data_IF_986283317916
#
_entry.id   IF_986283317916
#
_cell.length_a   1.000
_cell.length_b   1.000
_cell.length_c   1.000
_cell.angle_alpha   90.00
_cell.angle_beta   90.00
_cell.angle_gamma   90.00
#
_symmetry.space_group_name_H-M   'P 1'
#
loop_
_entity.id
_entity.type
_entity.pdbx_description
1 polymer ?
#
# COMPACT_ATOMS: atom_id res chain seq x y z
N UNK A 1 20.11 0.21 -41.53
CA UNK A 1 20.58 -0.94 -40.90
C UNK A 1 19.52 -0.86 -39.27
N UNK A 2 18.46 -1.45 -39.46
CA UNK A 2 17.77 -1.24 -38.28
C UNK A 2 18.43 -2.10 -36.88
N UNK A 3 18.45 -1.09 -36.17
CA UNK A 3 18.81 -1.77 -34.74
C UNK A 3 18.11 -2.17 -34.01
N UNK A 4 17.87 -3.82 -33.68
CA UNK A 4 17.14 -4.52 -33.58
C UNK A 4 17.75 -4.77 -31.40
N UNK A 5 16.87 -3.48 -31.04
CA UNK A 5 17.36 -3.89 -29.63
C UNK A 5 16.16 -4.63 -29.31
N UNK A 6 15.91 -5.52 -29.03
CA UNK A 6 15.29 -6.64 -28.63
C UNK A 6 15.51 -6.65 -27.13
N UNK A 7 15.04 -6.31 -25.96
CA UNK A 7 14.81 -6.88 -24.68
C UNK A 7 14.06 -7.53 -24.70
N UNK A 8 14.84 -8.70 -24.65
CA UNK A 8 13.84 -10.07 -24.43
C UNK A 8 13.44 -10.03 -22.80
N UNK A 9 12.62 -9.38 -22.94
CA UNK A 9 11.36 -9.29 -21.45
C UNK A 9 11.25 -10.99 -21.72
N UNK A 10 12.11 -11.51 -21.35
CA UNK A 10 12.20 -13.09 -20.90
C UNK A 10 10.74 -13.21 -19.56
N UNK A 11 9.70 -14.01 -20.10
CA UNK A 11 8.53 -14.53 -18.91
C UNK A 11 9.20 -14.87 -17.85
N UNK A 12 9.64 -13.09 -16.89
CA UNK A 12 9.75 -13.46 -15.53
C UNK A 12 8.56 -14.41 -14.66
N UNK A 13 8.46 -15.09 -14.10
CA UNK A 13 7.53 -15.44 -13.17
C UNK A 13 7.02 -14.57 -12.37
N UNK A 14 7.80 -13.24 -12.22
CA UNK A 14 7.12 -12.47 -11.39
C UNK A 14 6.96 -11.41 -12.21
N UNK A 15 6.52 -11.45 -13.57
CA UNK A 15 5.46 -10.38 -14.82
C UNK A 15 4.50 -10.43 -14.33
N UNK A 16 3.66 -9.17 -14.57
CA UNK A 16 2.37 -8.88 -13.70
C UNK A 16 1.85 -9.26 -12.78
N UNK A 17 2.84 -9.37 -11.39
CA UNK A 17 2.65 -10.07 -10.04
C UNK A 17 2.61 -8.34 -9.60
N UNK A 18 1.62 -8.22 -8.59
CA UNK A 18 1.51 -6.98 -7.63
C UNK A 18 0.94 -7.69 -6.29
N UNK A 19 1.75 -6.67 -5.02
CA UNK A 19 1.75 -7.17 -3.76
C UNK A 19 0.89 -6.03 -3.23
N UNK A 20 -0.37 -6.12 -2.77
CA UNK A 20 -1.34 -5.08 -1.96
C UNK A 20 -1.03 -5.45 -0.43
N UNK A 21 -0.59 -4.83 0.69
CA UNK A 21 -0.97 -4.79 1.90
C UNK A 21 -2.19 -3.34 2.39
N UNK A 22 -2.89 -4.00 2.76
CA UNK A 22 -3.99 -2.81 3.07
C UNK A 22 -4.42 -3.12 4.64
N UNK A 23 -5.38 -2.77 5.19
CA UNK A 23 -5.63 -2.40 6.44
C UNK A 23 -6.21 -1.05 6.99
N UNK A 24 -6.77 -0.80 8.60
CA UNK A 24 -6.87 0.58 8.77
C UNK A 24 -5.72 1.12 9.08
N UNK A 25 -5.74 2.86 9.48
CA UNK A 25 -5.23 3.48 9.23
C UNK A 25 -3.83 3.04 11.16
N UNK A 26 -3.08 3.27 11.26
CA UNK A 26 -2.23 2.69 12.60
C UNK A 26 -1.96 1.54 12.41
N UNK A 27 -2.22 0.46 11.70
CA UNK A 27 -2.06 -1.33 11.96
C UNK A 27 -0.81 -1.39 11.62
N UNK A 28 0.13 -0.75 11.34
CA UNK A 28 1.37 -1.06 11.02
C UNK A 28 1.96 -1.77 9.40
N UNK A 29 0.74 -1.32 8.41
CA UNK A 29 1.18 -1.48 7.28
C UNK A 29 2.63 -1.03 6.42
N UNK A 30 2.90 0.25 7.33
CA UNK A 30 4.30 0.80 6.61
C UNK A 30 5.88 0.14 7.00
N UNK A 31 5.56 -0.33 8.34
CA UNK A 31 6.50 -1.20 9.15
C UNK A 31 6.67 -2.69 8.45
N UNK A 32 5.74 -2.98 8.16
CA UNK A 32 5.84 -4.47 7.55
C UNK A 32 6.32 -4.60 6.27
N UNK A 33 5.93 -3.31 5.77
CA UNK A 33 6.19 -2.88 4.11
C UNK A 33 8.05 -2.75 4.23
N UNK A 34 8.47 -2.22 5.16
CA UNK A 34 9.50 -2.06 5.01
C UNK A 34 10.64 -3.03 5.33
N UNK A 35 10.13 -3.70 6.52
CA UNK A 35 10.60 -4.91 6.45
C UNK A 35 10.41 -5.81 5.40
N UNK A 36 9.52 -6.43 4.92
CA UNK A 36 9.48 -7.53 3.94
C UNK A 36 10.24 -6.79 2.38
N UNK A 37 10.52 -5.95 1.91
CA UNK A 37 11.31 -5.16 1.05
C UNK A 37 12.89 -5.63 0.75
N UNK A 38 13.19 -5.93 2.10
CA UNK A 38 14.75 -5.98 2.36
C UNK A 38 15.10 -7.55 2.38
N UNK A 39 13.87 -8.37 2.29
CA UNK A 39 13.80 -9.69 1.85
C UNK A 39 13.53 -10.52 0.46
N UNK A 40 12.55 -9.96 0.06
CA UNK A 40 12.00 -10.26 -1.08
C UNK A 40 12.17 -9.21 -2.92
N UNK A 41 11.96 -9.90 -3.81
CA UNK A 41 11.77 -9.08 -4.82
C UNK A 41 11.27 -7.93 -4.95
N UNK A 42 10.70 -7.31 -3.91
CA UNK A 42 9.35 -6.10 -4.29
C UNK A 42 10.23 -4.68 -3.91
N UNK A 43 9.66 -4.11 -4.69
CA UNK A 43 9.61 -2.45 -4.31
C UNK A 43 8.48 -1.86 -4.00
N UNK A 44 8.48 -0.82 -2.97
CA UNK A 44 7.14 -0.22 -2.34
C UNK A 44 6.96 0.68 -3.64
N UNK A 45 5.77 0.71 -4.02
CA UNK A 45 5.41 2.23 -5.11
C UNK A 45 4.86 3.40 -4.33
N UNK A 46 5.51 4.68 -4.76
CA UNK A 46 5.36 5.59 -4.28
C UNK A 46 3.74 6.47 -4.82
N UNK A 47 3.22 6.48 -3.32
CA UNK A 47 1.30 6.93 -4.01
C UNK A 47 1.86 8.36 -4.03
N UNK A 48 0.56 9.42 -4.73
CA UNK A 48 0.62 10.85 -4.69
C UNK A 48 -0.40 11.05 -3.22
N UNK A 49 -0.06 12.41 -3.19
CA UNK A 49 -1.01 12.93 -1.84
C UNK A 49 -1.30 14.02 -2.14
N UNK A 50 -2.25 15.05 -1.85
CA UNK A 50 -2.52 16.56 -0.97
C UNK A 50 -2.64 16.55 0.00
N UNK A 51 -2.32 15.53 0.95
CA UNK A 51 -2.23 15.83 2.20
C UNK A 51 -0.59 16.07 2.21
N UNK A 52 -0.65 17.33 3.29
CA UNK A 52 0.65 17.47 4.13
C UNK A 52 1.90 17.18 4.27
N UNK A 53 3.11 16.58 4.30
CA UNK A 53 3.92 15.66 4.68
C UNK A 53 3.36 15.62 6.59
N UNK A 54 3.68 14.45 7.03
CA UNK A 54 3.90 14.42 8.49
C UNK A 54 5.59 14.59 8.82
N UNK A 55 5.86 14.55 10.16
CA UNK A 55 7.00 14.85 10.18
C UNK A 55 7.68 13.03 10.35
N UNK A 56 8.88 13.63 9.95
CA UNK A 56 9.94 12.53 9.35
C UNK A 56 9.29 12.36 7.85
N UNK A 57 8.32 12.37 7.59
CA UNK A 57 7.78 11.86 6.11
C UNK A 57 8.59 12.65 4.74
N UNK A 58 9.30 11.98 3.60
CA UNK A 58 9.81 12.78 2.68
C UNK A 58 9.06 11.97 1.30
N UNK A 59 9.27 13.90 0.83
CA UNK A 59 9.01 13.65 -0.79
C UNK A 59 9.57 12.19 -1.90
N UNK A 60 8.68 11.82 -2.68
CA UNK A 60 9.23 10.91 -3.28
C UNK A 60 10.07 9.71 -2.46
N UNK A 61 9.53 9.39 -1.60
CA UNK A 61 9.99 8.66 -0.35
C UNK A 61 8.63 7.53 0.19
N UNK A 62 7.84 8.29 1.13
CA UNK A 62 6.47 7.98 1.85
C UNK A 62 5.60 8.40 0.41
N UNK A 63 5.11 9.77 -0.01
CA UNK A 63 4.41 9.72 -0.88
C UNK A 63 4.73 11.11 -1.83
N UNK A 64 4.48 11.38 -3.07
CA UNK A 64 4.63 11.92 -3.99
C UNK A 64 3.54 13.17 -3.14
N UNK A 65 4.15 14.31 -2.49
CA UNK A 65 2.66 15.22 -1.84
C UNK A 65 3.00 16.49 -3.00
N UNK A 66 1.71 16.67 -3.47
CA UNK A 66 1.47 17.88 -4.44
C UNK A 66 0.09 18.73 -3.92
N UNK A 67 -0.30 20.01 -4.22
CA UNK A 67 -1.10 20.94 -4.41
C UNK A 67 -2.81 20.33 -5.18
N UNK A 68 -3.61 20.24 -4.54
CA UNK A 68 -5.23 20.07 -5.42
C UNK A 68 -5.23 19.95 -6.00
N UNK A 69 -4.71 21.91 -7.08
CA UNK A 69 -4.98 21.76 -7.94
C UNK A 69 -3.63 21.17 -8.83
N UNK A 70 -3.03 20.52 -8.63
CA UNK A 70 -1.87 19.82 -9.22
C UNK A 70 -2.52 18.04 -9.38
N UNK A 71 -2.95 18.17 -8.65
CA UNK A 71 -3.60 16.25 -8.02
C UNK A 71 -5.28 16.56 -9.25
N UNK A 72 -5.73 17.68 -9.44
CA UNK A 72 -6.64 17.27 -10.43
C UNK A 72 -6.35 17.34 -11.79
N UNK A 73 -5.34 18.16 -12.10
CA UNK A 73 -4.27 18.20 -13.17
C UNK A 73 -3.65 16.55 -13.85
N UNK A 74 -3.20 16.38 -12.74
CA UNK A 74 -2.90 14.56 -13.13
C UNK A 74 -4.33 13.86 -13.54
N UNK A 75 -5.34 14.05 -12.89
CA UNK A 75 -6.11 13.23 -12.96
C UNK A 75 -6.79 13.70 -14.31
N UNK A 76 -6.72 15.26 -14.88
CA UNK A 76 -7.64 15.07 -16.43
C UNK A 76 -6.43 14.83 -17.98
N UNK A 77 -5.16 14.57 -17.46
CA UNK A 77 -4.30 13.92 -18.16
C UNK A 77 -3.87 12.10 -17.96
N UNK A 78 -5.62 11.81 -17.05
CA UNK A 78 -5.04 10.12 -16.88
C UNK A 78 -3.85 9.42 -16.25
N UNK A 79 -3.23 10.32 -15.44
CA UNK A 79 -1.95 10.01 -14.85
C UNK A 79 -2.04 8.62 -13.98
N UNK A 80 -3.27 8.57 -13.29
CA UNK A 80 -3.46 7.65 -12.03
C UNK A 80 -4.24 6.07 -12.93
N UNK A 81 -3.71 5.16 -12.19
CA UNK A 81 -4.23 3.69 -11.97
C UNK A 81 -5.35 4.11 -11.91
N UNK A 82 -5.96 4.31 -10.37
CA UNK A 82 -6.84 4.98 -9.69
C UNK A 82 -6.30 5.98 -8.61
N UNK A 83 -7.59 6.52 -8.31
CA UNK A 83 -7.91 7.54 -6.92
C UNK A 83 -9.07 7.89 -6.22
N UNK A 84 -8.75 7.99 -4.94
CA UNK A 84 -9.74 8.50 -4.22
C UNK A 84 -9.72 9.86 -3.03
N UNK A 85 -10.76 10.13 -2.68
CA UNK A 85 -10.83 11.47 -1.94
C UNK A 85 -11.12 10.55 -0.94
N UNK A 86 -10.36 10.72 -0.06
CA UNK A 86 -10.56 10.50 1.37
C UNK A 86 -9.81 11.24 2.96
N UNK A 87 -10.71 11.66 3.26
CA UNK A 87 -10.35 12.39 4.81
C UNK A 87 -10.22 13.69 3.97
N UNK A 88 -10.31 14.53 3.29
CA UNK A 88 -10.18 15.52 2.76
C UNK A 88 -9.24 15.65 1.91
N UNK A 89 -8.31 14.66 1.12
CA UNK A 89 -7.28 14.85 0.62
C UNK A 89 -7.69 13.93 -0.59
N UNK A 90 -7.12 13.88 -1.44
CA UNK A 90 -6.58 13.23 -2.46
C UNK A 90 -5.33 11.98 -2.10
N UNK A 91 -6.07 11.03 -2.11
CA UNK A 91 -4.66 9.79 -2.74
C UNK A 91 -4.61 8.77 -4.23
N UNK A 92 -3.72 8.39 -5.02
CA UNK A 92 -3.47 8.23 -5.82
C UNK A 92 -2.76 7.57 -6.24
N UNK A 93 -2.60 6.13 -7.10
CA UNK A 93 -1.24 5.76 -7.81
C UNK A 93 -0.93 5.68 -9.07
N UNK A 94 -0.16 6.51 -9.37
CA UNK A 94 0.67 7.09 -10.54
C UNK A 94 0.88 5.85 -11.80
N UNK A 95 0.25 5.88 -12.63
CA UNK A 95 -0.05 4.52 -13.49
C UNK A 95 1.94 4.02 -14.06
N UNK A 96 3.18 4.96 -14.05
CA UNK A 96 4.29 5.26 -14.03
C UNK A 96 5.26 4.15 -12.84
N UNK A 97 4.52 4.91 -11.58
CA UNK A 97 4.96 4.58 -10.53
C UNK A 97 4.73 2.73 -10.10
N UNK A 98 4.06 2.49 -10.88
CA UNK A 98 3.04 1.12 -10.61
C UNK A 98 4.08 0.05 -11.85
N UNK A 99 5.04 1.17 -12.92
CA UNK A 99 5.53 0.31 -13.78
C UNK A 99 6.82 0.74 -13.44
N UNK A 100 7.72 1.25 -12.85
CA UNK A 100 8.96 1.50 -12.95
C UNK A 100 9.69 0.51 -11.50
N UNK A 101 9.12 -0.50 -10.78
CA UNK A 101 9.48 -1.66 -10.35
C UNK A 101 9.87 -2.87 -11.23
N UNK A 102 8.50 -2.69 -11.78
CA UNK A 102 8.71 -4.11 -13.20
C UNK A 102 9.63 -3.79 -14.05
N UNK A 103 10.11 -2.59 -14.68
CA UNK A 103 11.56 -2.43 -15.73
C UNK A 103 12.49 -2.94 -14.67
N UNK A 104 12.85 -3.18 -13.39
CA UNK A 104 13.87 -3.40 -12.77
C UNK A 104 13.98 -4.80 -12.28
N UNK A 105 12.88 -5.56 -12.40
CA UNK A 105 12.33 -6.91 -12.23
C UNK A 105 12.01 -7.27 -10.88
N UNK A 106 11.27 -6.05 -10.31
CA UNK A 106 10.75 -6.39 -8.76
C UNK A 106 9.31 -6.29 -9.03
N UNK A 107 8.56 -6.98 -8.22
CA UNK A 107 7.06 -6.47 -7.67
C UNK A 107 6.82 -5.21 -7.12
N UNK A 108 6.04 -5.01 -7.75
CA UNK A 108 5.40 -3.50 -7.21
C UNK A 108 4.33 -4.25 -5.57
N UNK A 109 4.87 -3.16 -4.55
CA UNK A 109 4.24 -3.36 -3.83
C UNK A 109 3.44 -2.06 -2.90
N UNK A 110 2.19 -1.75 -3.07
CA UNK A 110 1.66 -1.33 -2.35
C UNK A 110 0.94 -0.99 -1.20
N UNK A 111 0.71 0.17 -1.02
CA UNK A 111 0.15 -0.17 0.99
C UNK A 111 -1.48 1.33 0.77
N UNK A 112 -2.50 0.27 0.68
CA UNK A 112 -3.41 1.40 0.28
C UNK A 112 -4.50 1.32 1.61
N UNK A 113 -5.79 1.47 1.61
CA UNK A 113 -6.90 1.77 2.26
C UNK A 113 -7.55 0.56 1.74
N UNK A 114 -8.57 -0.35 2.45
CA UNK A 114 -9.11 -1.22 2.14
C UNK A 114 -10.34 -0.58 0.80
N UNK A 115 -10.99 0.15 0.73
CA UNK A 115 -11.77 0.38 -0.36
C UNK A 115 -11.05 0.50 -1.89
N UNK A 116 -9.78 1.11 -1.65
CA UNK A 116 -8.69 1.34 -2.73
C UNK A 116 -8.09 -0.08 -3.11
N UNK A 117 -7.75 -1.07 -2.01
CA UNK A 117 -7.50 -2.22 -2.82
C UNK A 117 -8.56 -3.03 -3.23
N UNK A 118 -9.77 -2.98 -3.09
CA UNK A 118 -10.69 -3.81 -3.71
C UNK A 118 -11.03 -3.41 -4.84
N UNK A 119 -10.79 -1.66 -5.05
CA UNK A 119 -10.38 -1.36 -6.65
C UNK A 119 -9.55 -1.51 -7.46
N UNK A 120 -8.32 -1.82 -6.73
CA UNK A 120 -7.13 -2.63 -7.36
C UNK A 120 -7.60 -4.10 -7.79
N UNK A 121 -7.90 -4.92 -6.89
CA UNK A 121 -7.96 -6.35 -6.77
C UNK A 121 -9.27 -6.49 -8.42
N UNK A 122 -10.10 -5.71 -8.22
CA UNK A 122 -11.46 -5.63 -9.63
C UNK A 122 -10.25 -5.27 -11.03
N UNK A 123 -9.44 -4.43 -10.74
CA UNK A 123 -8.21 -3.95 -12.36
C UNK A 123 -8.15 -5.48 -12.05
N UNK A 124 -7.25 -5.71 -11.20
CA UNK A 124 -5.66 -7.01 -11.30
C UNK A 124 -6.28 -8.11 -10.62
N UNK A 125 -6.92 -8.99 -10.97
CA UNK A 125 -7.70 -10.33 -10.09
C UNK A 125 -6.51 -11.18 -9.31
N UNK A 126 -5.62 -11.03 -10.07
CA UNK A 126 -4.19 -11.63 -9.59
C UNK A 126 -3.73 -11.46 -8.54
N UNK A 127 -3.51 -10.04 -7.97
CA UNK A 127 -3.00 -9.39 -7.22
C UNK A 127 -3.08 -10.57 -6.15
N UNK A 128 -1.75 -10.39 -5.29
CA UNK A 128 -1.98 -10.66 -4.07
C UNK A 128 -2.50 -9.23 -2.89
N UNK A 129 -3.76 -9.30 -2.10
CA UNK A 129 -4.07 -8.97 -1.67
C UNK A 129 -3.89 -9.24 -0.03
N UNK A 130 -2.88 -8.53 0.73
CA UNK A 130 -3.47 -9.09 1.89
C UNK A 130 -4.01 -8.20 3.15
N UNK A 131 -4.74 -8.25 3.98
CA UNK A 131 -5.35 -7.42 4.65
C UNK A 131 -5.10 -7.69 5.88
N UNK A 132 -4.14 -6.34 6.85
CA UNK A 132 -3.38 -6.39 8.00
C UNK A 132 -4.55 -5.79 9.10
N UNK A 133 -4.71 -6.84 10.42
CA UNK A 133 -6.10 -6.23 10.66
C UNK A 133 -4.82 -6.27 12.43
N UNK A 134 -5.55 -5.35 13.73
CA UNK A 134 -5.04 -5.09 14.21
C UNK A 134 -5.31 -5.96 15.49
N UNK A 135 -5.23 -6.62 16.70
CA UNK A 135 -5.93 -7.55 17.60
C UNK A 135 -7.01 -6.82 18.40
N UNK A 136 -6.66 -5.70 18.60
CA UNK A 136 -8.09 -4.96 19.38
C UNK A 136 -7.93 -3.37 18.86
N UNK A 137 -8.96 -2.72 18.80
CA UNK A 137 -9.30 -0.86 18.02
C UNK A 137 -8.52 -0.31 19.35
N UNK A 138 -7.70 -1.05 20.47
CA UNK A 138 -7.55 -0.12 21.72
C UNK A 138 -5.93 -0.25 21.32
N UNK A 139 -5.54 -1.25 20.72
CA UNK A 139 -4.28 -0.90 19.95
C UNK A 139 -4.13 0.38 19.04
N UNK A 140 -4.52 0.55 18.00
CA UNK A 140 -5.22 1.70 17.22
C UNK A 140 -5.07 2.45 17.74
N UNK A 141 -5.85 2.63 18.76
CA UNK A 141 -6.20 3.75 19.89
C UNK A 141 -4.94 4.65 20.39
N UNK A 142 -4.23 3.28 21.03
CA UNK A 142 -2.64 3.90 21.53
C UNK A 142 -2.03 4.10 20.34
N UNK A 143 -1.64 3.35 19.64
CA UNK A 143 -0.76 3.92 18.27
C UNK A 143 -0.80 5.28 17.71
N UNK A 144 -2.00 5.69 17.70
CA UNK A 144 -2.61 6.94 17.26
C UNK A 144 -1.96 7.96 18.36
N UNK A 145 -2.31 7.99 19.98
CA UNK A 145 -2.07 8.99 20.90
C UNK A 145 -0.43 8.46 20.74
N UNK A 146 0.41 7.89 21.07
CA UNK A 146 1.92 7.71 20.98
C UNK A 146 2.48 8.58 20.03
N UNK A 147 1.67 8.94 18.76
CA UNK A 147 2.13 9.61 17.58
C UNK A 147 1.89 11.02 17.94
N UNK A 148 1.07 11.06 18.59
CA UNK A 148 0.28 12.89 19.09
C UNK A 148 -0.15 13.21 17.92
N UNK A 149 -1.80 12.23 17.77
CA UNK A 149 -2.59 12.62 16.84
C UNK A 149 -4.05 13.15 18.23
N UNK A 150 -4.20 14.25 17.36
CA UNK A 150 -5.73 15.05 18.40
C UNK A 150 -6.81 14.20 18.85
N UNK A 151 -6.89 14.27 20.17
CA UNK A 151 -8.26 13.43 20.63
C UNK A 151 -9.74 13.67 19.18
N UNK A 152 -9.67 15.09 18.50
CA UNK A 152 -10.96 14.33 17.01
C UNK A 152 -10.02 13.15 16.35
N UNK A 153 -8.53 13.48 15.97
CA UNK A 153 -8.69 12.67 14.88
C UNK A 153 -8.54 11.50 15.23
N UNK A 154 -8.22 10.79 16.65
CA UNK A 154 -7.88 9.78 17.22
C UNK A 154 -9.57 9.24 16.75
N UNK A 155 -10.73 9.79 17.18
CA UNK A 155 -11.89 9.17 17.28
C UNK A 155 -12.28 9.41 15.87
N UNK A 156 -11.87 10.19 14.97
CA UNK A 156 -12.62 9.81 13.48
C UNK A 156 -11.62 8.49 12.74
N UNK A 157 -10.63 8.25 13.60
CA UNK A 157 -9.73 7.21 12.78
C UNK A 157 -10.60 6.16 13.39
N UNK A 158 -10.67 5.90 14.52
CA UNK A 158 -10.99 4.48 15.45
C UNK A 158 -12.53 4.57 14.43
N UNK A 159 -13.20 5.30 14.30
CA UNK A 159 -14.72 5.04 13.12
C UNK A 159 -14.38 4.38 12.05
N UNK A 160 -13.44 4.75 11.43
CA UNK A 160 -12.91 4.62 9.99
C UNK A 160 -12.07 3.51 9.98
N UNK A 161 -11.94 2.59 11.11
CA UNK A 161 -10.66 1.45 11.32
C UNK A 161 -12.07 0.55 11.53
N UNK A 162 -12.89 1.01 12.19
CA UNK A 162 -14.44 0.34 12.80
C UNK A 162 -14.63 -0.22 11.32
N UNK A 163 -15.02 0.99 10.30
CA UNK A 163 -15.53 0.50 9.16
C UNK A 163 -14.82 -0.08 8.16
N UNK A 164 -13.15 -0.06 8.48
CA UNK A 164 -12.20 -0.73 7.64
C UNK A 164 -12.51 -2.14 7.63
N UNK A 165 -12.69 -2.97 9.20
CA UNK A 165 -12.46 -3.97 9.82
C UNK A 165 -13.99 -4.99 9.50
N UNK A 166 -15.20 -3.96 8.98
CA UNK A 166 -16.01 -4.57 8.08
C UNK A 166 -15.93 -5.39 6.97
N UNK A 167 -14.71 -5.37 6.33
CA UNK A 167 -14.82 -4.74 4.87
C UNK A 167 -12.90 -6.91 5.13
N UNK A 168 -12.83 -6.81 6.12
CA UNK A 168 -12.05 -7.81 5.98
C UNK A 168 -12.07 -9.37 5.29
N UNK A 169 -13.54 -10.22 5.51
CA UNK A 169 -14.19 -11.04 4.60
C UNK A 169 -14.26 -11.29 3.57
N UNK A 170 -13.87 -10.02 2.55
CA UNK A 170 -13.67 -10.07 1.35
C UNK A 170 -12.54 -10.25 0.90
N UNK A 171 -11.42 -10.37 1.98
CA UNK A 171 -10.23 -10.06 1.42
C UNK A 171 -10.12 -12.01 1.89
N UNK A 172 -9.03 -12.32 0.78
CA UNK A 172 -8.55 -13.90 0.79
C UNK A 172 -7.76 -14.23 2.28
N UNK A 173 -6.61 -13.13 2.38
CA UNK A 173 -5.59 -13.15 3.35
C UNK A 173 -5.81 -11.99 4.38
N UNK A 174 -5.96 -12.35 5.43
CA UNK A 174 -6.10 -11.96 6.47
C UNK A 174 -5.03 -11.97 7.92
N UNK A 175 -4.13 -11.26 7.85
CA UNK A 175 -3.04 -11.22 8.97
C UNK A 175 -3.34 -10.33 10.37
N UNK A 176 -3.09 -10.70 11.14
CA UNK A 176 -3.29 -9.95 12.31
C UNK A 176 -1.83 -8.94 12.96
N UNK A 177 -1.48 -8.26 12.97
CA UNK A 177 -0.54 -7.36 13.38
C UNK A 177 -0.87 -6.94 15.25
N UNK A 178 -0.22 -8.33 16.08
CA UNK A 178 -0.08 -8.73 17.48
C UNK A 178 0.76 -7.56 18.21
N UNK A 179 0.24 -7.08 19.20
CA UNK A 179 1.24 -5.65 19.58
C UNK A 179 2.55 -6.32 20.27
N UNK A 180 3.67 -6.07 19.87
CA UNK A 180 4.85 -6.46 20.58
C UNK A 180 5.65 -7.34 19.83
N UNK A 181 4.71 -8.29 18.99
CA UNK A 181 5.09 -9.27 17.97
C UNK A 181 5.49 -9.27 16.43
N UNK A 182 5.68 -7.92 16.14
CA UNK A 182 5.76 -7.37 14.81
C UNK A 182 6.71 -8.59 14.34
N UNK A 183 7.82 -8.97 14.41
CA UNK A 183 8.50 -9.78 13.64
C UNK A 183 7.83 -11.47 13.21
N UNK A 184 7.22 -11.91 13.88
CA UNK A 184 6.23 -12.89 13.27
C UNK A 184 4.60 -12.44 12.25
N UNK A 185 4.63 -11.49 12.63
CA UNK A 185 3.87 -10.57 11.53
C UNK A 185 4.48 -10.55 10.28
N UNK A 186 5.72 -10.05 10.40
CA UNK A 186 6.34 -9.93 8.55
C UNK A 186 6.55 -11.20 8.33
N UNK A 187 7.20 -12.05 9.06
CA UNK A 187 7.49 -13.72 8.95
C UNK A 187 6.28 -14.38 8.15
N UNK A 188 5.15 -14.01 8.26
CA UNK A 188 3.48 -14.72 8.51
C UNK A 188 3.74 -13.93 6.92
N UNK A 189 3.70 -12.65 6.98
CA UNK A 189 3.38 -12.11 5.51
C UNK A 189 4.68 -12.19 4.30
N UNK A 190 6.02 -12.33 4.58
CA UNK A 190 7.08 -12.77 4.02
C UNK A 190 6.54 -14.06 3.49
N UNK A 191 5.83 -14.89 4.10
CA UNK A 191 5.79 -16.52 3.42
C UNK A 191 4.73 -16.65 2.81
N UNK A 192 3.53 -15.67 2.81
CA UNK A 192 2.20 -15.20 2.43
C UNK A 192 2.96 -14.81 0.81
N UNK A 193 3.06 -13.82 0.95
CA UNK A 193 4.41 -13.53 -0.56
C UNK A 193 5.21 -14.40 -1.44
N UNK A 194 5.90 -14.76 -0.46
CA UNK A 194 7.06 -16.05 -1.27
C UNK A 194 5.93 -17.25 -2.12
N UNK A 195 4.88 -17.94 -1.05
CA UNK A 195 4.22 -18.40 -1.74
C UNK A 195 3.61 -17.71 -3.59
N UNK A 196 2.71 -16.82 -3.34
CA UNK A 196 2.41 -16.56 -4.02
C UNK A 196 3.41 -16.16 -5.48
N UNK A 197 4.35 -15.97 -5.64
CA UNK A 197 5.74 -15.46 -6.07
C UNK A 197 6.47 -16.67 -6.67
N UNK A 198 5.86 -17.85 -6.22
CA UNK A 198 6.49 -18.91 -6.28
C UNK A 198 8.07 -18.88 -5.67
N UNK A 199 8.51 -18.70 -5.19
CA UNK A 199 9.97 -18.36 -4.34
C UNK A 199 10.19 -18.97 -3.17
#
# INVERSE_FOLDING_TARGET
MPISNGMNYAKSKLANKLVVITGPSAVGKDVIANEVVKWLPLKKVVTTTTRPPRLGEKRGVNHHFVSRARFKEMIKRDLFLEYVDFDNNYYGTQRQDLRRPMVGGKVPLLRVDPTEALRIQRHNPDALVIFVKPESLQIIKKRLMDRGDSIDDIEKRLRLAKEALTKEHIFAYSIVNQDGHLEETVRTVKQTIKSYLGI
#
